data_IF_875249735262
#
_entry.id   IF_875249735262
#
_cell.length_a   1.000
_cell.length_b   1.000
_cell.length_c   1.000
_cell.angle_alpha   90.00
_cell.angle_beta   90.00
_cell.angle_gamma   90.00
#
_symmetry.space_group_name_H-M   'P 1'
#
loop_
_entity.id
_entity.type
_entity.pdbx_description
1 polymer ?
#
# COMPACT_ATOMS: atom_id res chain seq x y z
N UNK A 1 1.75 -0.41 43.52
CA UNK A 1 0.99 0.26 42.17
C UNK A 1 1.21 -0.93 40.96
N UNK A 2 0.47 -1.70 40.52
CA UNK A 2 1.13 -3.18 39.75
C UNK A 2 0.60 -3.25 38.33
N UNK A 3 1.57 -2.98 37.81
CA UNK A 3 1.15 -3.23 36.01
C UNK A 3 0.49 -4.55 35.98
N UNK A 4 -0.53 -4.66 35.60
CA UNK A 4 -0.99 -5.94 34.80
C UNK A 4 -1.58 -5.91 33.55
N UNK A 5 -1.26 -7.41 32.89
CA UNK A 5 -1.51 -7.24 31.50
C UNK A 5 -2.66 -8.18 31.09
N UNK A 6 -3.58 -7.63 30.46
CA UNK A 6 -4.51 -8.80 30.48
C UNK A 6 -4.62 -9.14 28.39
N UNK A 7 -4.95 -9.78 28.23
CA UNK A 7 -4.50 -10.67 26.84
C UNK A 7 -6.52 -11.18 26.47
N UNK A 8 -6.06 -10.14 25.28
CA UNK A 8 -7.48 -10.25 24.74
C UNK A 8 -7.44 -11.22 24.06
N UNK A 9 -9.17 -11.40 23.57
CA UNK A 9 -9.14 -13.16 22.72
C UNK A 9 -8.87 -12.06 21.83
N UNK A 10 -8.66 -13.02 20.18
CA UNK A 10 -8.04 -12.88 19.40
C UNK A 10 -9.93 -12.66 18.38
N UNK A 11 -10.31 -11.71 17.76
CA UNK A 11 -11.26 -11.11 17.41
C UNK A 11 -11.52 -10.49 16.07
N UNK A 12 -12.26 -11.24 14.94
CA UNK A 12 -12.81 -11.21 14.08
C UNK A 12 -13.25 -9.65 13.69
N UNK A 13 -11.99 -8.85 12.73
CA UNK A 13 -12.44 -7.61 12.54
C UNK A 13 -12.51 -7.43 10.85
N UNK A 14 -13.25 -6.25 9.97
CA UNK A 14 -13.66 -5.88 8.41
C UNK A 14 -12.88 -4.57 8.75
N UNK A 15 -12.06 -4.77 7.28
CA UNK A 15 -11.31 -3.65 6.92
C UNK A 15 -12.60 -2.43 5.99
N UNK A 16 -12.01 -1.24 5.78
CA UNK A 16 -12.65 -0.51 5.01
C UNK A 16 -12.77 -1.19 3.44
N UNK A 17 -11.56 -1.76 2.78
CA UNK A 17 -12.38 -2.65 1.82
C UNK A 17 -12.61 -3.96 2.08
N UNK A 18 -13.72 -4.18 3.16
CA UNK A 18 -14.74 -5.26 3.06
C UNK A 18 -13.73 -6.61 2.75
N UNK A 19 -12.21 -6.40 3.70
CA UNK A 19 -11.62 -7.85 4.08
C UNK A 19 -11.29 -8.19 5.05
N UNK A 20 -11.70 -9.38 5.69
CA UNK A 20 -11.67 -9.92 7.05
C UNK A 20 -10.29 -10.16 7.41
N UNK A 21 -10.22 -9.81 8.97
CA UNK A 21 -8.85 -9.97 9.42
C UNK A 21 -8.73 -10.31 11.00
N UNK A 22 -8.09 -11.29 11.16
CA UNK A 22 -8.02 -11.47 12.57
C UNK A 22 -7.25 -10.96 13.85
N UNK A 23 -7.27 -10.50 14.86
CA UNK A 23 -6.49 -9.35 15.63
C UNK A 23 -6.60 -9.96 16.88
N UNK A 24 -4.82 -10.28 17.12
CA UNK A 24 -4.81 -10.64 18.99
C UNK A 24 -4.08 -9.34 19.12
N UNK A 25 -4.46 -9.31 20.88
CA UNK A 25 -3.51 -7.85 21.13
C UNK A 25 -3.87 -8.43 22.57
N UNK A 26 -2.51 -7.81 23.37
CA UNK A 26 -2.71 -7.47 24.63
C UNK A 26 -2.73 -5.67 24.83
N UNK A 27 -3.28 -5.79 26.38
CA UNK A 27 -3.96 -4.42 26.62
C UNK A 27 -2.78 -4.40 28.56
N UNK A 28 -2.33 -3.15 28.53
CA UNK A 28 -1.55 -3.18 30.08
C UNK A 28 -2.24 -1.92 30.29
N UNK A 29 -2.72 -2.02 31.78
CA UNK A 29 -3.28 -1.26 32.76
C UNK A 29 -2.65 -1.89 34.18
N UNK A 30 -3.33 -0.46 35.05
CA UNK A 30 -3.07 -0.30 36.04
C UNK A 30 -4.01 0.46 36.68
N UNK A 31 -4.24 0.07 38.34
CA UNK A 31 -4.77 0.73 39.17
C UNK A 31 -3.75 1.61 39.36
N UNK A 32 -5.34 3.28 39.03
CA UNK A 32 -4.76 4.60 39.75
C UNK A 32 -5.21 4.90 41.15
N UNK A 33 -6.82 4.55 41.34
CA UNK A 33 -7.22 4.94 42.52
C UNK A 33 -8.39 3.97 42.49
N UNK A 34 -7.44 3.11 43.92
CA UNK A 34 -8.43 1.78 44.62
C UNK A 34 -9.57 2.14 45.35
N UNK A 35 -10.01 3.29 45.70
CA UNK A 35 -11.49 3.44 46.16
C UNK A 35 -12.24 3.70 45.44
N UNK A 36 -12.23 4.33 43.98
CA UNK A 36 -13.09 4.25 43.04
C UNK A 36 -12.66 2.97 42.82
N UNK A 37 -12.40 2.03 42.26
CA UNK A 37 -11.89 0.35 41.56
C UNK A 37 -12.95 -0.47 42.69
N UNK A 38 -13.09 0.08 44.18
CA UNK A 38 -13.74 -0.56 44.97
C UNK A 38 -15.16 -0.28 44.87
N UNK A 39 -15.85 1.33 44.82
CA UNK A 39 -17.02 1.66 44.71
C UNK A 39 -16.87 1.33 43.60
N UNK A 40 -16.56 1.16 42.39
CA UNK A 40 -17.28 0.89 40.87
C UNK A 40 -17.49 -0.35 40.38
N UNK A 41 -16.29 -1.44 40.62
CA UNK A 41 -16.15 -2.15 39.82
C UNK A 41 -16.07 -3.43 41.32
N UNK A 42 -16.42 -3.52 42.53
CA UNK A 42 -16.60 -4.13 43.68
C UNK A 42 -15.00 -4.82 43.78
N UNK A 43 -13.67 -4.18 43.57
CA UNK A 43 -12.66 -4.49 43.64
C UNK A 43 -12.04 -5.96 42.80
N UNK A 44 -13.20 -6.24 42.07
CA UNK A 44 -13.00 -7.08 40.90
C UNK A 44 -12.15 -6.76 39.69
N UNK A 45 -10.98 -7.90 39.58
CA UNK A 45 -9.66 -7.67 38.73
C UNK A 45 -10.53 -8.13 37.47
N UNK A 46 -11.77 -9.19 37.58
CA UNK A 46 -12.34 -9.84 36.40
C UNK A 46 -13.50 -9.16 35.36
N UNK A 47 -13.97 -8.03 36.33
CA UNK A 47 -14.84 -6.90 36.20
C UNK A 47 -14.42 -6.24 35.34
N UNK A 48 -13.20 -5.96 35.76
CA UNK A 48 -11.84 -4.17 35.19
C UNK A 48 -11.66 -4.74 33.66
N UNK A 49 -11.31 -6.37 33.62
CA UNK A 49 -10.93 -7.30 32.22
C UNK A 49 -12.02 -7.04 31.66
N UNK A 50 -13.08 -7.42 32.11
CA UNK A 50 -14.12 -7.60 31.12
C UNK A 50 -14.76 -6.02 30.23
N UNK A 51 -14.74 -4.70 31.13
CA UNK A 51 -14.67 -3.67 30.90
C UNK A 51 -13.59 -3.03 29.43
N UNK A 52 -12.81 -3.58 29.96
CA UNK A 52 -11.30 -3.56 28.90
C UNK A 52 -11.26 -4.25 27.85
N UNK A 53 -11.57 -5.41 27.97
CA UNK A 53 -12.02 -6.36 26.82
C UNK A 53 -12.85 -6.10 25.65
N UNK A 54 -13.91 -5.35 26.28
CA UNK A 54 -15.17 -4.42 25.44
C UNK A 54 -14.99 -3.32 25.00
N UNK A 55 -13.96 -2.67 25.54
CA UNK A 55 -13.71 -0.93 25.18
C UNK A 55 -12.60 -1.33 23.87
N UNK A 56 -11.77 -2.08 24.25
CA UNK A 56 -10.74 -2.22 23.35
C UNK A 56 -10.93 -2.96 22.02
N UNK A 57 -11.87 -3.77 22.20
CA UNK A 57 -12.67 -4.78 21.38
C UNK A 57 -13.26 -3.60 19.98
N UNK A 58 -14.16 -2.85 20.57
CA UNK A 58 -14.61 -1.76 20.06
C UNK A 58 -14.18 -0.55 19.61
N UNK A 59 -12.85 -0.40 20.39
CA UNK A 59 -11.94 0.78 19.66
C UNK A 59 -11.27 0.06 18.24
N UNK A 60 -10.82 -1.41 18.58
CA UNK A 60 -9.63 -2.07 17.80
C UNK A 60 -10.98 -1.87 16.24
N UNK A 61 -12.25 -2.21 16.28
CA UNK A 61 -12.94 -2.56 15.35
C UNK A 61 -13.32 -1.31 14.84
N UNK A 62 -13.68 -0.23 15.16
CA UNK A 62 -13.68 1.10 14.83
C UNK A 62 -12.48 1.40 14.07
N UNK A 63 -11.35 1.25 14.62
CA UNK A 63 -9.88 1.77 14.00
C UNK A 63 -9.53 0.92 12.36
N UNK A 64 -9.65 -0.22 12.37
CA UNK A 64 -9.61 -0.96 11.70
C UNK A 64 -10.75 -1.15 10.54
N UNK A 65 -11.61 -0.80 10.65
CA UNK A 65 -12.93 -0.76 9.97
C UNK A 65 -12.59 0.98 9.04
N UNK A 66 -12.10 1.49 9.53
CA UNK A 66 -11.67 3.08 9.04
C UNK A 66 -10.23 3.16 8.16
N UNK A 67 -9.56 1.88 8.15
CA UNK A 67 -8.38 1.62 7.30
C UNK A 67 -8.22 0.49 6.69
N UNK A 68 -7.67 0.42 5.10
CA UNK A 68 -7.48 -0.46 4.07
C UNK A 68 -6.53 -1.70 4.51
N UNK A 69 -6.86 -2.50 4.34
CA UNK A 69 -5.74 -4.23 4.92
C UNK A 69 -4.29 -3.38 4.71
N UNK A 70 -4.16 -2.76 3.54
CA UNK A 70 -2.73 -2.63 3.10
C UNK A 70 -1.86 -1.57 4.26
N UNK A 71 -3.08 -0.65 4.82
CA UNK A 71 -2.14 0.38 5.95
C UNK A 71 -2.13 -0.31 7.50
N UNK A 72 -3.18 -1.57 7.34
CA UNK A 72 -3.41 -1.82 9.14
C UNK A 72 -2.20 -2.58 8.82
N UNK A 73 -1.56 -3.51 7.77
CA UNK A 73 -0.55 -4.49 7.63
C UNK A 73 1.22 -3.39 8.07
N UNK A 74 1.29 -2.48 7.06
CA UNK A 74 1.96 -1.23 7.27
C UNK A 74 1.78 -0.51 8.57
N UNK A 75 1.18 -0.36 9.11
CA UNK A 75 1.15 0.58 10.26
C UNK A 75 1.30 -0.63 11.64
N UNK A 76 1.59 -1.61 11.44
CA UNK A 76 2.60 -2.34 12.29
C UNK A 76 3.39 -2.20 13.47
N UNK A 77 4.12 -1.36 12.95
CA UNK A 77 5.11 -0.35 14.02
C UNK A 77 4.70 0.95 14.42
N UNK A 78 3.28 0.98 15.63
CA UNK A 78 2.78 1.41 15.93
C UNK A 78 2.22 2.64 15.96
N UNK A 79 1.86 2.90 14.59
CA UNK A 79 0.85 3.71 14.09
C UNK A 79 -0.44 3.13 14.63
N UNK A 80 -0.90 1.98 14.37
CA UNK A 80 -2.03 0.94 14.90
C UNK A 80 -2.56 1.12 15.87
N UNK A 81 -1.27 0.90 16.75
CA UNK A 81 -1.98 1.02 18.58
C UNK A 81 -1.85 1.97 19.20
N UNK A 82 -0.96 3.11 18.30
CA UNK A 82 -1.53 4.62 18.86
C UNK A 82 -2.87 5.06 18.62
N UNK A 83 -3.27 4.74 17.12
CA UNK A 83 -4.76 5.21 16.71
C UNK A 83 -5.60 4.15 17.41
N UNK A 84 -5.72 3.18 18.10
CA UNK A 84 -6.34 2.60 18.92
C UNK A 84 -6.58 3.15 20.54
N UNK A 85 -5.35 3.52 20.95
CA UNK A 85 -5.33 4.08 22.26
C UNK A 85 -6.23 5.39 22.12
N UNK A 86 -6.05 6.03 21.37
CA UNK A 86 -6.31 7.76 20.85
C UNK A 86 -8.02 7.07 20.89
N UNK A 87 -8.67 6.31 19.57
CA UNK A 87 -9.84 6.23 19.97
C UNK A 87 -10.48 5.73 21.09
N UNK A 88 -9.85 4.68 21.76
CA UNK A 88 -10.43 4.09 23.65
C UNK A 88 -10.21 5.85 24.43
N UNK A 89 -9.19 6.62 24.58
CA UNK A 89 -9.49 7.56 25.27
C UNK A 89 -10.35 8.37 24.99
N UNK A 90 -11.10 8.66 23.58
CA UNK A 90 -12.22 9.44 23.46
C UNK A 90 -13.58 8.89 23.79
N UNK A 91 -13.32 7.46 23.77
CA UNK A 91 -14.77 6.77 23.55
C UNK A 91 -15.13 6.20 25.36
N UNK A 92 -13.88 5.47 25.73
CA UNK A 92 -13.92 5.05 27.26
C UNK A 92 -13.33 5.90 28.48
N UNK A 93 -14.34 5.96 29.32
CA UNK A 93 -13.31 7.14 30.62
C UNK A 93 -13.54 6.00 31.63
N UNK A 94 -11.29 5.19 31.61
CA UNK A 94 -11.39 4.15 32.64
C UNK A 94 -10.95 5.00 34.01
N UNK A 95 -10.91 6.55 33.96
CA UNK A 95 -10.61 7.27 35.45
C UNK A 95 -11.59 7.04 36.06
N UNK A 96 -13.03 7.05 35.54
CA UNK A 96 -13.76 6.75 36.63
C UNK A 96 -13.75 5.82 37.10
N UNK A 97 -13.40 4.49 37.02
CA UNK A 97 -13.26 3.66 37.43
C UNK A 97 -12.14 3.07 38.05
N UNK A 98 -11.30 4.41 38.37
CA UNK A 98 -9.81 4.20 39.23
C UNK A 98 -8.92 3.44 38.34
N UNK A 99 -9.31 3.42 36.58
CA UNK A 99 -7.92 2.51 35.89
C UNK A 99 -7.26 3.23 35.19
N UNK A 100 -6.29 3.12 34.80
CA UNK A 100 -5.51 3.81 34.06
C UNK A 100 -4.93 2.67 32.85
N UNK A 101 -5.12 2.80 31.32
CA UNK A 101 -4.66 1.86 30.44
C UNK A 101 -3.17 2.50 29.99
N UNK A 102 -2.18 1.57 30.75
CA UNK A 102 -0.62 2.25 29.87
C UNK A 102 -0.31 1.64 28.30
N UNK A 103 -0.70 1.34 27.78
CA UNK A 103 -0.38 0.56 26.51
C UNK A 103 -1.11 -0.62 26.01
N UNK A 104 -1.63 -0.22 24.18
CA UNK A 104 -2.18 -1.58 23.77
C UNK A 104 -1.68 -1.68 22.72
N UNK A 105 -1.17 -2.85 22.59
CA UNK A 105 -0.17 -3.50 21.90
C UNK A 105 -0.77 -4.85 20.60
N UNK A 106 -0.76 -4.72 19.61
CA UNK A 106 -1.10 -6.04 18.76
C UNK A 106 -0.10 -6.45 18.36
N UNK A 107 -0.40 -8.39 18.91
CA UNK A 107 0.57 -9.23 18.83
C UNK A 107 0.79 -9.89 17.11
N UNK A 108 -0.89 -9.78 16.89
CA UNK A 108 -0.68 -10.60 15.50
C UNK A 108 -2.02 -10.09 14.92
N UNK A 109 -1.93 -9.53 13.49
CA UNK A 109 -2.86 -9.64 12.93
C UNK A 109 -2.81 -10.52 11.50
N UNK A 110 -3.54 -11.04 10.90
CA UNK A 110 -3.85 -12.08 10.18
C UNK A 110 -4.98 -12.15 9.29
N UNK A 111 -4.99 -13.23 8.56
CA UNK A 111 -6.03 -13.66 7.76
C UNK A 111 -6.73 -14.65 7.99
N UNK A 112 -8.04 -14.54 8.16
CA UNK A 112 -8.81 -15.94 8.54
C UNK A 112 -8.21 -17.22 7.62
N UNK A 113 -8.02 -18.29 8.75
CA UNK A 113 -7.35 -19.56 8.21
C UNK A 113 -7.82 -20.11 6.87
N UNK A 114 -9.17 -20.03 6.77
CA UNK A 114 -10.38 -20.74 6.30
C UNK A 114 -9.94 -20.18 4.77
N UNK A 115 -10.04 -18.69 4.78
CA UNK A 115 -9.60 -17.72 3.35
C UNK A 115 -8.11 -17.53 3.13
N UNK A 116 -7.17 -17.50 3.45
CA UNK A 116 -5.87 -17.80 3.83
C UNK A 116 -5.14 -17.97 2.51
N UNK A 117 -5.35 -19.33 1.51
CA UNK A 117 -5.03 -19.80 0.31
C UNK A 117 -5.95 -18.74 -0.60
N UNK A 118 -7.02 -18.86 -0.53
CA UNK A 118 -7.64 -18.16 -1.77
C UNK A 118 -7.66 -16.43 -2.01
N UNK A 119 -7.45 -16.12 -0.90
CA UNK A 119 -7.08 -14.97 -0.35
C UNK A 119 -5.48 -14.42 -1.56
N UNK A 120 -4.53 -15.37 -0.87
CA UNK A 120 -3.14 -15.30 -1.51
C UNK A 120 -3.00 -15.80 -3.29
N UNK A 121 -3.85 -16.61 -3.71
CA UNK A 121 -4.03 -17.09 -5.07
C UNK A 121 -4.50 -15.86 -6.17
N UNK A 122 -5.46 -14.96 -5.49
CA UNK A 122 -5.88 -14.02 -5.98
C UNK A 122 -4.92 -13.12 -5.68
N UNK A 123 -4.55 -12.60 -4.79
CA UNK A 123 -3.58 -11.76 -4.83
C UNK A 123 -2.32 -11.75 -5.62
N UNK A 124 -1.50 -12.82 -5.75
CA UNK A 124 -0.98 -13.56 -6.60
C UNK A 124 -1.48 -13.04 -8.37
N UNK A 125 -2.48 -13.59 -8.48
CA UNK A 125 -2.96 -13.21 -9.81
C UNK A 125 -3.06 -11.99 -9.99
N UNK A 126 -3.57 -10.98 -8.91
CA UNK A 126 -3.77 -9.79 -9.67
C UNK A 126 -2.06 -8.86 -10.02
N UNK A 127 -1.40 -9.33 -8.83
CA UNK A 127 0.56 -8.90 -9.21
C UNK A 127 0.71 -9.31 -10.35
N UNK A 128 0.32 -10.81 -10.64
CA UNK A 128 0.97 -10.99 -12.29
C UNK A 128 0.05 -10.51 -13.19
N UNK A 129 -0.91 -10.19 -12.94
CA UNK A 129 -1.74 -9.33 -14.07
C UNK A 129 -1.05 -7.75 -14.55
N UNK A 130 -0.96 -7.03 -13.30
CA UNK A 130 -0.24 -5.37 -13.04
C UNK A 130 0.98 -6.16 -13.79
N UNK A 131 1.68 -7.19 -13.59
CA UNK A 131 3.21 -6.84 -14.39
C UNK A 131 2.95 -7.27 -15.94
N UNK A 132 2.20 -8.27 -15.93
CA UNK A 132 1.86 -8.09 -17.39
C UNK A 132 1.43 -7.15 -18.04
N UNK A 133 0.44 -5.81 -17.18
CA UNK A 133 0.27 -4.74 -18.14
C UNK A 133 1.45 -3.65 -18.37
N UNK A 134 2.48 -3.60 -17.14
CA UNK A 134 3.73 -2.85 -17.44
C UNK A 134 4.47 -3.66 -18.44
N UNK A 135 4.36 -4.38 -18.84
CA UNK A 135 5.51 -5.54 -19.97
C UNK A 135 4.92 -5.48 -21.27
N UNK A 136 3.95 -5.23 -21.37
CA UNK A 136 2.82 -4.68 -22.41
C UNK A 136 3.14 -3.64 -22.97
N UNK A 137 3.11 -2.61 -21.81
CA UNK A 137 3.26 -1.30 -21.95
C UNK A 137 4.56 -0.61 -22.38
N UNK A 138 5.77 -1.76 -21.73
CA UNK A 138 7.11 -1.28 -22.17
C UNK A 138 7.53 -1.94 -23.50
N UNK A 139 6.86 -3.02 -24.08
CA UNK A 139 6.81 -3.59 -25.17
C UNK A 139 6.74 -2.53 -26.48
N UNK A 140 5.19 -1.95 -25.93
CA UNK A 140 4.58 -0.96 -27.04
C UNK A 140 5.46 0.50 -27.01
N UNK A 141 5.83 1.00 -26.26
CA UNK A 141 7.18 1.85 -25.70
C UNK A 141 8.52 1.91 -26.67
N UNK A 142 8.72 0.94 -26.40
CA UNK A 142 10.32 0.16 -26.93
C UNK A 142 9.61 0.07 -28.90
N UNK A 143 8.72 -0.50 -29.18
CA UNK A 143 8.57 -0.75 -30.40
C UNK A 143 7.86 0.80 -30.98
N UNK A 144 7.55 1.70 -30.61
CA UNK A 144 7.41 3.22 -30.67
C UNK A 144 9.00 3.53 -31.04
N UNK A 145 9.56 3.70 -29.71
CA UNK A 145 10.85 4.16 -30.04
C UNK A 145 11.81 3.79 -31.26
N UNK A 146 11.77 2.27 -31.37
CA UNK A 146 12.54 1.99 -32.76
C UNK A 146 11.77 2.56 -34.09
N UNK A 147 10.79 2.59 -34.29
CA UNK A 147 9.93 2.89 -35.64
C UNK A 147 10.01 4.53 -35.98
N UNK A 148 10.45 5.41 -35.16
CA UNK A 148 10.70 6.51 -34.46
C UNK A 148 12.29 6.49 -34.76
N UNK A 149 13.10 5.87 -34.72
CA UNK A 149 14.55 5.85 -34.93
C UNK A 149 14.53 5.46 -36.52
N UNK A 150 14.06 4.16 -36.84
CA UNK A 150 14.00 3.27 -38.46
C UNK A 150 13.61 4.90 -39.09
N UNK A 151 12.67 5.22 -38.89
CA UNK A 151 11.67 6.40 -40.05
C UNK A 151 12.38 7.71 -39.91
N UNK A 152 13.51 7.89 -39.29
CA UNK A 152 14.08 9.37 -39.11
C UNK A 152 15.46 8.63 -39.61
N UNK A 153 16.50 7.24 -39.96
CA UNK A 153 16.88 6.80 -40.72
C UNK A 153 16.65 6.83 -41.94
N UNK A 154 15.72 6.61 -42.11
CA UNK A 154 14.89 6.65 -43.51
C UNK A 154 14.96 7.08 -44.58
N UNK A 155 14.76 8.73 -43.48
CA UNK A 155 14.80 10.07 -44.26
C UNK A 155 15.61 10.27 -44.34
N UNK A 156 16.56 10.57 -43.68
CA UNK A 156 18.27 10.92 -43.49
C UNK A 156 19.31 10.08 -44.76
N UNK A 157 18.54 8.62 -45.23
CA UNK A 157 19.18 8.05 -46.29
C UNK A 157 18.36 8.49 -47.40
N UNK A 158 17.28 9.20 -47.75
CA UNK A 158 16.40 9.49 -48.76
C UNK A 158 17.04 10.54 -49.12
N UNK A 159 16.63 11.51 -48.15
CA UNK A 159 17.67 13.10 -48.52
C UNK A 159 18.95 12.92 -49.27
N UNK A 160 20.36 12.05 -48.21
CA UNK A 160 21.15 11.78 -48.91
C UNK A 160 21.46 11.17 -50.43
N UNK A 161 20.85 10.40 -50.96
CA UNK A 161 20.67 9.85 -52.02
C UNK A 161 19.60 10.59 -52.99
N UNK A 162 18.88 11.34 -52.58
CA UNK A 162 18.31 13.17 -53.87
C UNK A 162 19.21 13.83 -53.52
N UNK A 163 20.22 14.27 -52.66
CA UNK A 163 21.17 15.03 -52.93
C UNK A 163 22.89 14.14 -53.97
N UNK A 164 22.79 12.66 -53.42
CA UNK A 164 23.85 12.65 -54.61
C UNK A 164 23.11 12.29 -56.14
N UNK A 165 21.93 12.12 -56.12
CA UNK A 165 21.20 12.23 -57.57
C UNK A 165 21.79 13.70 -58.44
N UNK A 166 21.21 14.67 -57.27
CA UNK A 166 21.36 16.22 -57.75
C UNK A 166 22.94 16.70 -58.07
N UNK A 167 23.69 16.11 -57.18
CA UNK A 167 25.29 16.57 -57.68
C UNK A 167 25.51 15.61 -58.73
N UNK A 168 25.52 14.34 -58.81
CA UNK A 168 25.49 13.84 -60.67
C UNK A 168 25.13 14.64 -61.70
N UNK A 169 23.92 14.86 -61.45
CA UNK A 169 22.70 15.88 -63.07
C UNK A 169 23.32 16.96 -62.73
N UNK A 170 24.23 17.73 -62.04
CA UNK A 170 24.42 19.15 -62.25
C UNK A 170 25.98 18.75 -62.89
N UNK A 171 27.14 17.81 -62.20
CA UNK A 171 28.36 17.49 -62.89
C UNK A 171 27.93 16.83 -64.21
N UNK A 172 27.23 16.32 -64.70
CA UNK A 172 26.55 15.64 -66.08
C UNK A 172 26.04 16.99 -67.07
N UNK A 173 24.97 17.88 -66.29
CA UNK A 173 25.07 18.89 -66.88
C UNK A 173 26.17 20.07 -67.69
N UNK A 174 26.74 19.96 -66.64
CA UNK A 174 28.16 20.74 -66.63
C UNK A 174 29.58 20.28 -67.89
N UNK A 175 29.62 18.60 -67.49
CA UNK A 175 30.12 17.89 -68.71
C UNK A 175 29.93 17.86 -70.20
N UNK A 176 28.25 18.34 -70.37
CA UNK A 176 27.58 18.43 -71.49
C UNK A 176 28.41 19.96 -72.05
N UNK A 177 27.57 20.63 -71.32
CA UNK A 177 28.03 22.44 -71.44
C UNK A 177 29.44 22.69 -72.13
N UNK A 178 30.64 22.04 -71.67
CA UNK A 178 31.72 21.75 -71.67
C UNK A 178 32.06 21.24 -73.05
N UNK A 179 31.58 20.28 -73.21
CA UNK A 179 31.74 19.64 -74.43
C UNK A 179 31.01 19.67 -75.52
N UNK A 180 30.28 21.17 -75.28
CA UNK A 180 28.95 21.36 -76.56
C UNK A 180 30.30 22.47 -76.79
N UNK A 181 30.87 23.41 -75.67
CA UNK A 181 31.57 24.50 -76.34
C UNK A 181 32.65 23.76 -76.48
N UNK A 182 33.39 23.60 -77.14
CA UNK A 182 34.48 22.33 -77.16
C UNK A 182 34.40 22.26 -78.68
N UNK A 183 33.15 22.44 -79.39
CA UNK A 183 32.75 21.72 -80.39
C UNK A 183 32.26 22.95 -81.19
N UNK A 184 32.10 24.05 -80.80
CA UNK A 184 31.55 25.10 -81.26
C UNK A 184 32.64 25.99 -81.84
#
# INVERSE_FOLDING_TARGET
KTEMLYDLAASDVITSDKKSMVADSFVLWKITDPLKFIQTLSGSVATAESRLDQAVYNSLKTVISSMKQEAVISGRDGELASAIMENLRKTSNFESFGIYVLAIETKQIDLPDENKSAVYERMISERENIAASYAAEGAAQAKEIRNDADKSVEITISAAKAQAEKLKAEGEAEYMRILSSAYD
#
